data_IF_216483656803
#
_entry.id   IF_216483656803
#
_cell.length_a   1.000
_cell.length_b   1.000
_cell.length_c   1.000
_cell.angle_alpha   90.00
_cell.angle_beta   90.00
_cell.angle_gamma   90.00
#
_symmetry.space_group_name_H-M   'P 1'
#
loop_
_entity.id
_entity.type
_entity.pdbx_description
1 polymer ?
#
# COMPACT_ATOMS: atom_id res chain seq x y z
N UNK A 1 27.93 -4.47 -7.23
CA UNK A 1 26.32 -4.38 -7.03
C UNK A 1 25.75 -3.87 -7.91
N UNK A 2 26.02 -2.56 -8.22
CA UNK A 2 25.72 -1.66 -9.37
C UNK A 2 25.37 -2.50 -10.63
N UNK A 3 26.39 -3.47 -11.11
CA UNK A 3 25.81 -4.09 -12.45
C UNK A 3 25.21 -5.19 -12.49
N UNK A 4 24.78 -5.47 -11.57
CA UNK A 4 23.73 -6.84 -10.99
C UNK A 4 22.02 -6.17 -11.03
N UNK A 5 22.34 -4.62 -10.47
CA UNK A 5 21.11 -4.05 -10.68
C UNK A 5 20.57 -3.34 -11.82
N UNK A 6 21.43 -3.10 -12.67
CA UNK A 6 21.31 -2.67 -14.05
C UNK A 6 20.88 -3.79 -14.88
N UNK A 7 21.45 -4.82 -14.49
CA UNK A 7 20.51 -6.15 -15.19
C UNK A 7 19.48 -6.76 -14.73
N UNK A 8 19.35 -6.73 -13.72
CA UNK A 8 18.04 -7.57 -12.97
C UNK A 8 16.80 -6.20 -12.75
N UNK A 9 16.96 -5.11 -12.87
CA UNK A 9 16.31 -3.81 -12.73
C UNK A 9 15.08 -4.18 -13.87
N UNK A 10 15.79 -4.27 -15.14
CA UNK A 10 14.92 -4.47 -16.57
C UNK A 10 13.98 -5.15 -16.39
N UNK A 11 14.27 -6.39 -15.90
CA UNK A 11 14.06 -7.91 -15.83
C UNK A 11 12.57 -7.52 -14.96
N UNK A 12 12.72 -7.45 -14.05
CA UNK A 12 11.70 -7.46 -12.86
C UNK A 12 10.64 -6.07 -13.19
N UNK A 13 10.78 -5.19 -13.71
CA UNK A 13 10.26 -4.11 -14.38
C UNK A 13 9.10 -4.53 -15.57
N UNK A 14 9.78 -5.41 -16.54
CA UNK A 14 8.71 -5.57 -17.50
C UNK A 14 7.97 -7.01 -16.79
N UNK A 15 8.30 -7.90 -16.11
CA UNK A 15 7.55 -8.78 -15.35
C UNK A 15 6.31 -8.06 -14.11
N UNK A 16 6.80 -7.17 -13.57
CA UNK A 16 6.13 -6.33 -13.31
C UNK A 16 5.05 -5.78 -13.74
N UNK A 17 4.93 -4.94 -15.37
CA UNK A 17 3.96 -4.28 -15.94
C UNK A 17 2.96 -5.55 -16.55
N UNK A 18 3.35 -6.26 -17.16
CA UNK A 18 3.48 -7.71 -17.54
C UNK A 18 2.25 -8.15 -16.54
N UNK A 19 2.42 -8.16 -15.36
CA UNK A 19 1.26 -8.98 -14.15
C UNK A 19 0.69 -8.08 -13.75
N UNK A 20 0.47 -6.50 -13.57
CA UNK A 20 -0.44 -5.11 -13.24
C UNK A 20 -1.24 -5.13 -14.76
N UNK A 21 -0.80 -5.62 -16.20
CA UNK A 21 -1.82 -6.00 -16.99
C UNK A 21 -2.37 -6.93 -17.24
N UNK A 22 -2.36 -7.95 -16.92
CA UNK A 22 -3.07 -8.70 -16.69
C UNK A 22 -3.80 -8.92 -15.72
N UNK A 23 -3.29 -8.30 -14.49
CA UNK A 23 -4.44 -8.19 -13.28
C UNK A 23 -6.03 -7.15 -13.66
N UNK A 24 -4.92 -6.15 -14.59
CA UNK A 24 -6.22 -5.47 -15.02
C UNK A 24 -7.16 -5.96 -16.31
N UNK A 25 -6.74 -7.20 -16.85
CA UNK A 25 -7.78 -7.57 -17.94
C UNK A 25 -8.72 -8.72 -17.56
N UNK A 26 -7.81 -9.24 -16.58
CA UNK A 26 -8.96 -10.29 -15.67
C UNK A 26 -9.80 -9.62 -14.50
N UNK A 27 -9.44 -8.46 -13.98
CA UNK A 27 -10.56 -7.28 -13.40
C UNK A 27 -11.27 -6.93 -14.17
N UNK A 28 -11.02 -6.18 -15.48
CA UNK A 28 -12.24 -5.98 -16.11
C UNK A 28 -12.99 -5.87 -16.40
N UNK A 29 -13.44 -7.23 -16.56
CA UNK A 29 -14.81 -8.10 -17.15
C UNK A 29 -16.19 -7.91 -16.37
N UNK A 30 -15.72 -8.11 -14.56
CA UNK A 30 -16.39 -7.95 -13.70
C UNK A 30 -16.83 -6.73 -13.35
N UNK A 31 -15.57 -5.69 -13.88
CA UNK A 31 -15.72 -3.86 -13.51
C UNK A 31 -16.84 -3.26 -14.50
N UNK A 32 -16.88 -3.72 -15.79
CA UNK A 32 -17.70 -3.75 -16.92
C UNK A 32 -18.95 -4.29 -16.67
N UNK A 33 -19.34 -5.69 -15.91
CA UNK A 33 -20.81 -5.57 -15.82
C UNK A 33 -21.24 -4.91 -14.67
N UNK A 34 -20.67 -5.07 -13.47
CA UNK A 34 -20.82 -3.74 -12.52
C UNK A 34 -21.28 -2.55 -13.15
N UNK A 35 -20.36 -1.48 -13.99
CA UNK A 35 -20.85 -0.48 -14.27
C UNK A 35 -21.92 -0.11 -14.93
N UNK A 36 -22.11 -1.25 -16.03
CA UNK A 36 -23.38 -1.07 -16.92
C UNK A 36 -24.78 -1.75 -16.02
N UNK A 37 -24.35 -2.85 -15.20
CA UNK A 37 -25.61 -2.87 -14.31
C UNK A 37 -26.25 -2.36 -12.98
N UNK A 38 -24.76 -1.62 -12.66
CA UNK A 38 -25.35 -1.04 -11.44
C UNK A 38 -24.21 0.56 -11.01
N UNK A 39 -23.90 1.05 -12.46
CA UNK A 39 -22.88 2.31 -12.20
C UNK A 39 -23.63 3.55 -11.89
N UNK A 40 -25.07 3.77 -11.61
CA UNK A 40 -25.49 4.46 -10.85
C UNK A 40 -25.61 4.56 -9.81
N UNK A 41 -25.94 3.23 -9.06
CA UNK A 41 -25.53 3.28 -7.60
C UNK A 41 -23.96 3.30 -7.04
N UNK A 42 -23.22 2.77 -7.64
CA UNK A 42 -21.80 2.93 -7.33
C UNK A 42 -20.40 3.96 -7.75
N UNK A 43 -20.31 4.94 -7.13
CA UNK A 43 -18.97 5.36 -7.01
C UNK A 43 -17.98 4.59 -7.08
N UNK A 44 -17.28 3.85 -6.29
CA UNK A 44 -16.17 3.07 -5.78
C UNK A 44 -16.48 1.51 -5.55
N UNK A 45 -15.28 1.10 -6.30
CA UNK A 45 -15.89 -0.80 -6.03
C UNK A 45 -14.02 -1.06 -4.87
N UNK A 46 -14.22 -2.37 -4.40
CA UNK A 46 -13.75 -2.41 -3.64
C UNK A 46 -12.98 -4.09 -4.12
N UNK A 47 -11.56 -3.86 -4.55
CA UNK A 47 -10.77 -5.04 -5.40
C UNK A 47 -10.04 -5.73 -4.18
N UNK A 48 -10.22 -6.96 -3.63
CA UNK A 48 -9.30 -7.51 -3.27
C UNK A 48 -8.19 -7.53 -4.06
N UNK A 49 -6.87 -7.56 -3.32
CA UNK A 49 -5.71 -7.81 -3.26
C UNK A 49 -4.74 -8.84 -2.51
N UNK A 50 -4.24 -9.86 -2.94
CA UNK A 50 -3.72 -10.95 -1.97
C UNK A 50 -1.97 -11.12 -2.58
N UNK A 51 -1.64 -11.26 -1.47
CA UNK A 51 -0.12 -11.91 -1.35
C UNK A 51 -0.11 -13.05 -0.79
N UNK A 52 -1.00 -13.94 -0.96
CA UNK A 52 -1.34 -15.08 -0.28
C UNK A 52 -1.16 -15.38 1.33
N UNK A 53 -0.94 -14.35 2.25
CA UNK A 53 -0.88 -14.07 3.20
C UNK A 53 -1.28 -12.54 4.22
N UNK A 54 -1.59 -11.63 3.39
CA UNK A 54 -2.04 -10.50 3.68
C UNK A 54 -3.30 -10.27 2.24
N UNK A 55 -4.61 -9.88 3.00
CA UNK A 55 -5.44 -9.30 1.57
C UNK A 55 -5.98 -7.86 1.78
N UNK A 56 -5.38 -6.89 1.02
CA UNK A 56 -5.71 -5.54 0.93
C UNK A 56 -6.80 -5.36 0.02
N UNK A 57 -7.84 -4.44 0.16
CA UNK A 57 -9.15 -4.14 0.21
C UNK A 57 -8.71 -2.64 -0.42
N UNK A 58 -8.03 -2.97 -1.87
CA UNK A 58 -7.99 -2.17 -2.86
C UNK A 58 -9.29 -1.01 -3.30
N UNK A 59 -9.65 0.21 -2.84
CA UNK A 59 -10.59 1.19 -3.50
C UNK A 59 -9.92 1.88 -4.93
N UNK A 60 -11.01 1.68 -5.96
CA UNK A 60 -10.83 2.22 -7.60
C UNK A 60 -12.15 3.08 -7.70
N UNK A 61 -12.15 4.01 -8.66
CA UNK A 61 -13.10 4.54 -8.87
C UNK A 61 -14.15 3.68 -9.98
N UNK A 62 -15.16 3.77 -9.95
CA UNK A 62 -15.55 2.99 -10.81
C UNK A 62 -16.27 2.84 -12.64
N UNK A 63 -16.24 4.04 -12.54
CA UNK A 63 -16.50 4.98 -13.95
C UNK A 63 -15.30 5.02 -14.76
N UNK A 64 -14.17 5.37 -14.21
CA UNK A 64 -12.72 5.42 -14.44
C UNK A 64 -11.79 4.37 -14.73
N UNK A 65 -12.22 3.13 -14.34
CA UNK A 65 -11.95 2.44 -14.15
C UNK A 65 -12.70 1.59 -15.58
N UNK A 66 -13.98 1.65 -15.91
CA UNK A 66 -14.24 1.47 -16.89
C UNK A 66 -14.34 2.32 -18.33
N UNK A 67 -13.87 3.40 -18.20
CA UNK A 67 -13.59 4.43 -19.16
C UNK A 67 -12.24 4.11 -19.67
N UNK A 68 -11.18 3.71 -19.12
CA UNK A 68 -10.04 3.06 -18.81
C UNK A 68 -9.88 2.23 -19.38
N UNK A 69 -10.58 1.04 -19.85
CA UNK A 69 -10.47 -0.41 -20.10
C UNK A 69 -9.74 -1.13 -18.87
N UNK A 70 -9.75 -1.14 -17.75
CA UNK A 70 -9.28 -1.75 -16.48
C UNK A 70 -8.10 -0.65 -15.61
N UNK A 71 -7.61 0.39 -17.13
CA UNK A 71 -5.90 0.78 -16.83
C UNK A 71 -6.34 1.15 -15.27
N UNK A 72 -7.07 2.20 -14.88
CA UNK A 72 -7.13 2.56 -13.22
C UNK A 72 -7.02 1.77 -12.52
N UNK A 73 -7.62 0.46 -12.89
CA UNK A 73 -7.31 -0.78 -11.99
C UNK A 73 -5.85 -0.77 -11.40
N UNK A 74 -5.08 -0.66 -12.43
CA UNK A 74 -3.36 -0.80 -12.22
C UNK A 74 -3.24 0.06 -10.98
N UNK A 75 -3.35 1.30 -11.29
CA UNK A 75 -2.94 2.59 -10.76
C UNK A 75 -3.33 2.71 -9.38
N UNK A 76 -4.94 2.40 -9.19
CA UNK A 76 -5.63 2.05 -7.93
C UNK A 76 -4.91 0.97 -6.89
N UNK A 77 -4.34 0.05 -7.36
CA UNK A 77 -3.73 -0.61 -7.43
C UNK A 77 -2.50 -0.42 -6.39
N UNK A 78 -1.49 0.24 -7.65
CA UNK A 78 -0.67 0.50 -6.90
C UNK A 78 -0.71 1.80 -5.85
N UNK A 79 -1.20 2.86 -5.95
CA UNK A 79 -1.78 3.68 -4.76
C UNK A 79 -2.55 3.29 -3.60
N UNK A 80 -2.90 1.98 -3.69
CA UNK A 80 -3.77 1.45 -2.95
C UNK A 80 -3.01 0.41 -1.94
N UNK A 81 -2.00 -0.06 -2.23
CA UNK A 81 -1.03 -1.11 -1.65
C UNK A 81 0.01 -0.44 -1.22
N UNK A 82 0.90 0.90 -1.87
CA UNK A 82 1.63 2.24 -1.32
C UNK A 82 1.00 2.86 0.01
N UNK A 83 -0.33 3.27 -0.22
CA UNK A 83 -0.65 3.65 1.09
C UNK A 83 -1.20 2.79 2.29
N UNK A 84 -1.33 1.79 2.03
CA UNK A 84 -1.83 0.96 3.08
C UNK A 84 -0.34 -0.17 3.67
N UNK A 85 1.00 0.17 3.21
CA UNK A 85 2.01 0.01 3.53
C UNK A 85 2.60 0.92 4.57
N UNK A 86 2.90 2.35 4.03
CA UNK A 86 2.93 3.58 4.36
C UNK A 86 2.46 3.62 5.84
N UNK A 87 1.00 3.46 5.99
CA UNK A 87 0.11 3.99 7.03
C UNK A 87 0.41 3.03 7.76
N UNK A 88 0.76 1.60 8.06
CA UNK A 88 0.86 0.82 8.80
C UNK A 88 2.13 0.74 9.71
N UNK A 89 3.32 1.06 8.69
CA UNK A 89 4.37 0.90 8.74
C UNK A 89 4.83 2.70 9.66
N UNK A 90 4.22 3.71 9.22
CA UNK A 90 4.51 4.91 9.86
C UNK A 90 3.40 4.28 11.19
N UNK A 91 2.35 4.14 11.31
CA UNK A 91 1.46 3.53 12.60
C UNK A 91 2.78 3.29 13.90
N UNK A 92 3.49 1.91 13.37
CA UNK A 92 4.25 1.33 14.36
C UNK A 92 5.82 1.92 14.43
N UNK A 93 6.21 2.94 13.37
CA UNK A 93 7.34 3.92 14.09
C UNK A 93 7.41 4.95 15.21
N UNK A 94 5.99 5.27 14.81
CA UNK A 94 5.41 6.44 16.11
C UNK A 94 5.50 5.32 17.11
N UNK A 95 5.12 4.49 17.64
CA UNK A 95 4.96 3.55 19.07
C UNK A 95 7.06 3.01 18.92
N UNK A 96 7.61 3.08 18.26
CA UNK A 96 8.91 2.91 18.36
C UNK A 96 9.53 4.27 19.07
N UNK A 97 8.90 5.28 18.49
CA UNK A 97 9.75 6.65 18.65
C UNK A 97 9.02 7.10 20.30
N UNK A 98 7.96 6.45 20.43
CA UNK A 98 7.09 6.76 21.81
C UNK A 98 8.09 6.24 23.18
N UNK A 99 8.47 5.23 22.67
CA UNK A 99 9.06 3.46 23.29
C UNK A 99 10.57 4.11 23.71
N UNK A 100 11.07 4.62 22.46
CA UNK A 100 12.57 5.58 22.21
C UNK A 100 12.67 6.49 23.47
N UNK A 101 11.85 7.53 23.48
CA UNK A 101 11.17 8.60 24.23
C UNK A 101 11.50 8.56 25.81
N UNK A 102 10.69 7.39 25.55
CA UNK A 102 10.74 6.86 27.23
C UNK A 102 12.10 5.96 27.96
N UNK A 103 12.92 5.26 26.92
CA UNK A 103 13.67 4.86 27.54
C UNK A 103 15.14 5.87 27.58
N UNK A 104 15.03 6.99 26.36
CA UNK A 104 16.16 7.99 26.76
C UNK A 104 15.82 8.58 27.82
N UNK A 105 14.80 8.83 28.92
CA UNK A 105 15.06 9.54 29.84
C UNK A 105 15.61 8.58 31.24
N UNK A 106 15.67 7.37 31.14
CA UNK A 106 16.75 6.59 31.98
C UNK A 106 18.36 6.77 31.71
N UNK A 107 18.82 7.09 30.11
CA UNK A 107 19.94 7.41 30.18
C UNK A 107 20.38 8.41 31.07
N UNK A 108 20.03 9.24 31.91
CA UNK A 108 20.32 10.17 32.61
C UNK A 108 21.36 9.89 33.70
N UNK A 109 20.88 8.32 33.79
CA UNK A 109 21.22 8.01 35.08
C UNK A 109 22.91 7.39 34.63
N UNK A 110 23.27 6.77 33.44
CA UNK A 110 24.37 6.35 32.91
C UNK A 110 25.35 7.55 32.76
N UNK A 111 25.09 9.09 33.12
CA UNK A 111 26.23 10.14 32.36
C UNK A 111 26.33 10.17 31.14
N UNK A 112 25.50 9.87 29.92
CA UNK A 112 25.01 9.71 28.82
C UNK A 112 24.50 11.27 28.46
N UNK A 113 24.40 12.12 27.14
CA UNK A 113 23.70 12.72 26.94
C UNK A 113 22.16 12.36 26.02
N UNK A 114 21.41 12.56 26.94
CA UNK A 114 19.78 12.22 26.46
C UNK A 114 19.62 12.66 25.17
N UNK A 115 19.61 13.94 24.89
CA UNK A 115 19.43 14.26 23.55
C UNK A 115 20.12 13.91 22.55
N UNK A 116 21.59 13.41 22.87
CA UNK A 116 22.51 13.00 21.65
C UNK A 116 22.05 11.30 21.35
N UNK A 117 21.72 10.51 22.13
CA UNK A 117 21.29 9.43 22.00
C UNK A 117 19.80 9.32 21.08
N UNK A 118 18.84 10.01 22.12
CA UNK A 118 17.69 10.06 20.78
C UNK A 118 17.95 10.92 19.54
N UNK A 119 18.67 11.45 19.29
CA UNK A 119 19.20 12.11 17.70
C UNK A 119 19.42 10.87 16.93
N UNK A 120 20.53 9.85 17.28
CA UNK A 120 21.32 8.46 16.83
C UNK A 120 20.05 7.48 16.62
N UNK A 121 19.31 7.03 17.78
CA UNK A 121 18.60 6.13 17.84
C UNK A 121 16.96 6.71 16.53
N UNK A 122 16.86 7.93 17.08
CA UNK A 122 15.52 7.97 16.34
C UNK A 122 16.13 7.96 14.73
N UNK A 123 17.15 8.84 14.15
CA UNK A 123 17.89 8.62 12.67
C UNK A 123 17.87 6.96 12.59
N UNK A 124 18.31 6.26 13.03
CA UNK A 124 18.01 4.47 13.29
C UNK A 124 17.01 3.85 12.65
N UNK A 125 16.05 4.68 13.63
CA UNK A 125 14.57 4.12 13.40
C UNK A 125 14.03 4.23 12.25
N UNK A 126 14.16 5.85 11.58
CA UNK A 126 13.69 6.33 10.69
C UNK A 126 14.27 5.36 9.56
N UNK A 127 15.80 5.32 9.55
CA UNK A 127 16.38 4.59 8.62
C UNK A 127 15.52 3.48 7.99
N UNK A 128 15.41 2.85 9.09
CA UNK A 128 14.70 0.77 9.32
C UNK A 128 13.02 1.31 8.82
N UNK A 129 12.79 2.38 9.03
CA UNK A 129 11.49 2.45 8.39
C UNK A 129 11.17 2.73 7.21
N UNK A 130 12.19 3.27 6.04
CA UNK A 130 12.46 3.66 5.01
C UNK A 130 12.80 2.05 4.32
N UNK A 131 13.79 1.15 4.84
CA UNK A 131 14.18 0.17 4.45
C UNK A 131 12.30 -0.82 4.45
N UNK A 132 11.68 -1.17 5.61
CA UNK A 132 10.83 -1.83 5.39
C UNK A 132 9.26 -1.41 4.67
N UNK A 133 9.09 -0.02 4.75
CA UNK A 133 8.06 0.62 3.27
C UNK A 133 8.53 -0.32 2.08
N UNK A 134 10.07 0.22 1.70
CA UNK A 134 10.56 -0.04 0.49
C UNK A 134 10.25 -1.43 -0.03
N UNK A 135 10.74 -2.31 0.67
CA UNK A 135 10.61 -4.01 0.45
C UNK A 135 9.37 -4.29 1.09
N UNK A 136 8.36 -3.45 1.88
CA UNK A 136 7.06 -4.10 1.88
C UNK A 136 6.24 -3.59 0.86
N UNK A 137 6.35 -2.76 0.15
CA UNK A 137 5.75 -2.12 -1.14
C UNK A 137 6.22 -2.78 -2.06
N UNK A 138 6.92 -3.07 -2.32
CA UNK A 138 8.53 -4.38 -3.78
C UNK A 138 7.67 -5.64 -3.46
N UNK A 139 7.65 -5.85 -2.43
CA UNK A 139 7.04 -7.33 -2.54
C UNK A 139 6.18 -7.62 -2.34
N UNK A 140 4.96 -6.62 -1.77
CA UNK A 140 3.37 -6.76 -1.90
C UNK A 140 2.83 -6.87 -3.77
N UNK A 141 3.81 -5.41 -4.17
CA UNK A 141 3.47 -5.38 -5.55
C UNK A 141 3.70 -6.40 -6.84
N UNK A 142 4.87 -7.25 -6.10
CA UNK A 142 5.82 -7.98 -6.52
C UNK A 142 4.82 -9.54 -7.00
N UNK A 143 4.18 -9.88 -5.32
CA UNK A 143 3.49 -11.22 -5.51
C UNK A 143 1.71 -10.97 -5.01
N UNK A 144 1.61 -9.45 -4.94
CA UNK A 144 0.01 -9.37 -4.82
C UNK A 144 -0.46 -9.80 -6.21
N UNK A 145 -1.92 -10.42 -6.11
CA UNK A 145 -2.79 -11.03 -6.99
C UNK A 145 -3.79 -10.65 -6.80
N UNK A 146 -5.33 -10.88 -7.62
CA UNK A 146 -6.43 -11.44 -7.47
C UNK A 146 -6.75 -12.80 -6.81
N UNK A 147 -7.33 -12.51 -5.74
CA UNK A 147 -7.90 -13.78 -4.95
C UNK A 147 -8.42 -15.37 -5.58
N UNK A 148 -7.89 -16.27 -5.40
CA UNK A 148 -8.31 -17.75 -6.56
C UNK A 148 -9.58 -17.56 -5.66
N UNK A 149 -11.12 -17.04 -6.15
CA UNK A 149 -12.16 -17.59 -5.93
C UNK A 149 -12.64 -17.55 -7.23
N UNK A 150 -13.94 -18.75 -7.43
CA UNK A 150 -14.92 -18.72 -7.88
C UNK A 150 -15.55 -17.88 -7.73
N UNK A 151 -16.61 -17.28 -6.77
CA UNK A 151 -17.16 -16.32 -6.86
C UNK A 151 -16.27 -14.84 -6.08
N UNK A 152 -15.78 -13.92 -7.09
CA UNK A 152 -15.18 -12.56 -6.71
C UNK A 152 -16.53 -11.87 -7.17
N UNK A 153 -17.15 -11.18 -5.62
CA UNK A 153 -18.38 -10.36 -5.80
C UNK A 153 -17.82 -9.00 -5.14
N UNK A 154 -17.38 -8.12 -6.21
CA UNK A 154 -17.35 -6.71 -6.05
C UNK A 154 -18.10 -6.31 -5.09
N UNK A 155 -17.48 -5.43 -3.56
CA UNK A 155 -18.06 -5.33 -2.86
C UNK A 155 -18.28 -3.40 -2.84
N UNK A 156 -19.25 -2.76 -2.42
CA UNK A 156 -19.00 -1.27 -2.67
C UNK A 156 -18.52 -1.04 -1.49
N UNK A 157 -17.12 -0.02 -2.09
CA UNK A 157 -15.93 0.73 -0.58
C UNK A 157 -16.55 2.07 -0.76
N UNK A 158 -17.10 2.04 0.76
CA UNK A 158 -17.41 3.65 1.37
C UNK A 158 -15.63 4.11 1.58
N UNK A 159 -15.33 5.33 0.61
CA UNK A 159 -14.48 6.12 1.55
C UNK A 159 -14.44 6.58 2.81
N UNK A 160 -13.84 6.59 4.04
CA UNK A 160 -13.95 6.90 4.96
C UNK A 160 -14.16 8.32 5.03
N UNK A 161 -15.38 9.06 5.57
CA UNK A 161 -15.25 10.11 5.31
C UNK A 161 -14.50 10.74 5.71
N UNK A 162 -13.33 12.11 5.54
CA UNK A 162 -12.49 12.53 5.81
C UNK A 162 -13.03 14.03 6.77
N UNK A 163 -12.45 13.92 7.93
CA UNK A 163 -12.79 14.28 9.47
C UNK A 163 -12.79 15.99 8.80
N UNK A 164 -13.47 16.19 7.59
CA UNK A 164 -13.24 17.89 7.35
C UNK A 164 -14.46 18.70 7.98
N UNK A 165 -14.93 18.29 8.76
CA UNK A 165 -16.12 18.76 9.38
C UNK A 165 -15.68 19.62 11.18
N UNK A 166 -14.50 19.21 11.43
CA UNK A 166 -13.95 19.45 12.94
C UNK A 166 -13.35 20.82 13.12
N UNK A 167 -13.12 21.35 12.26
CA UNK A 167 -12.52 22.59 11.83
C UNK A 167 -13.50 24.04 11.60
N UNK A 168 -14.27 24.01 12.33
CA UNK A 168 -15.66 25.30 12.35
C UNK A 168 -15.52 25.83 14.04
#
# INVERSE_FOLDING_TARGET
>A
PDKLIEQLYPIVWDNYQLKIRSLSERAYPVVERVYLDEGHKFQNIAIPITDGIKTLNVVAPLQKCYETKGREIGLSVEKGITLAVIDNAWKEHLREMDDLKQSVQNASYEQKDPLLIYKLESFSLFDKLLERINKEITSFLNKGGLPFAENTQLKEARLPESDAKKLQ
#
